data_IF_586409164254
#
_entry.id   IF_586409164254
#
_cell.length_a   1.000
_cell.length_b   1.000
_cell.length_c   1.000
_cell.angle_alpha   90.00
_cell.angle_beta   90.00
_cell.angle_gamma   90.00
#
_symmetry.space_group_name_H-M   'P 1'
#
loop_
_entity.id
_entity.type
_entity.pdbx_description
1 polymer ?
#
# COMPACT_ATOMS: atom_id res chain seq x y z
N UNK A 1 16.24 -32.99 -19.55
CA UNK A 1 14.84 -32.74 -18.98
C UNK A 1 15.40 -31.39 -18.03
N UNK A 2 16.01 -30.90 -18.23
CA UNK A 2 16.31 -29.52 -17.25
C UNK A 2 15.37 -28.67 -16.89
N UNK A 3 14.97 -28.34 -15.67
CA UNK A 3 14.19 -27.82 -15.22
C UNK A 3 14.58 -26.19 -14.84
N UNK A 4 14.65 -25.44 -15.33
CA UNK A 4 14.70 -24.30 -15.43
C UNK A 4 13.69 -23.47 -14.02
N UNK A 5 14.54 -22.77 -13.09
CA UNK A 5 13.29 -22.73 -12.40
C UNK A 5 12.51 -21.05 -12.25
N UNK A 6 11.49 -21.30 -12.15
CA UNK A 6 10.82 -20.06 -12.13
C UNK A 6 10.74 -19.21 -11.30
N UNK A 7 12.24 -18.92 -11.15
CA UNK A 7 12.21 -17.31 -9.69
C UNK A 7 12.55 -16.55 -11.12
N UNK A 8 13.55 -17.32 -12.02
CA UNK A 8 13.77 -16.53 -13.37
C UNK A 8 13.29 -15.65 -14.14
N UNK A 9 11.52 -15.63 -14.14
CA UNK A 9 10.32 -15.44 -14.55
C UNK A 9 10.05 -14.05 -13.75
N UNK A 10 9.96 -14.01 -12.48
CA UNK A 10 9.33 -12.59 -11.80
C UNK A 10 10.34 -12.02 -11.85
N UNK A 11 11.38 -12.27 -12.16
CA UNK A 11 12.49 -10.80 -12.06
C UNK A 11 12.34 -9.67 -13.62
N UNK A 12 11.95 -10.29 -14.35
CA UNK A 12 11.88 -9.91 -15.70
C UNK A 12 10.71 -8.80 -16.07
N UNK A 13 9.69 -8.42 -15.42
CA UNK A 13 7.97 -8.31 -15.17
C UNK A 13 8.02 -6.69 -14.87
N UNK A 14 9.11 -6.36 -13.34
CA UNK A 14 9.02 -5.15 -13.16
C UNK A 14 9.36 -4.25 -13.36
N UNK A 15 9.65 -4.08 -15.30
CA UNK A 15 10.80 -3.26 -15.36
C UNK A 15 10.01 -2.17 -16.82
N UNK A 16 8.88 -2.69 -16.62
CA UNK A 16 8.22 -1.68 -18.08
C UNK A 16 7.33 -1.67 -17.71
N UNK A 17 6.36 -0.47 -17.38
CA UNK A 17 5.54 0.56 -17.40
C UNK A 17 5.21 1.90 -16.73
N UNK A 18 6.44 2.80 -16.47
CA UNK A 18 6.15 4.38 -16.82
C UNK A 18 6.85 4.86 -17.81
N UNK A 19 6.01 5.22 -19.51
CA UNK A 19 6.14 5.80 -20.25
C UNK A 19 5.10 6.52 -21.10
N UNK A 20 4.89 7.99 -20.74
CA UNK A 20 4.59 8.87 -21.60
C UNK A 20 2.85 9.49 -21.56
N UNK A 21 2.13 10.05 -21.72
CA UNK A 21 1.86 11.13 -22.55
C UNK A 21 2.67 12.80 -21.72
N UNK A 22 3.17 13.32 -22.59
CA UNK A 22 3.35 15.25 -22.46
C UNK A 22 2.57 15.19 -23.70
N UNK A 23 1.67 16.26 -23.24
CA UNK A 23 0.68 16.84 -24.26
C UNK A 23 0.79 18.35 -23.78
N UNK A 24 1.27 18.76 -24.86
CA UNK A 24 1.58 20.53 -24.81
C UNK A 24 0.27 20.91 -25.46
N UNK A 25 0.26 22.55 -25.01
CA UNK A 25 -0.74 23.67 -25.68
C UNK A 25 -1.92 23.65 -26.08
N UNK A 26 -2.97 24.59 -26.00
CA UNK A 26 -4.05 24.99 -26.95
C UNK A 26 -4.21 26.42 -25.94
N UNK A 27 -3.62 27.27 -26.18
CA UNK A 27 -3.55 28.92 -26.02
C UNK A 27 -4.82 29.24 -26.67
N UNK A 28 -6.37 30.25 -26.46
CA UNK A 28 -7.04 30.81 -26.95
C UNK A 28 -7.95 31.34 -25.63
N UNK A 29 -8.23 32.46 -25.54
CA UNK A 29 -9.08 33.21 -24.37
C UNK A 29 -9.87 33.83 -25.52
N UNK A 30 -11.33 34.00 -25.41
CA UNK A 30 -11.68 35.18 -24.49
C UNK A 30 -13.13 34.88 -23.45
N UNK A 31 -13.20 36.66 -23.24
CA UNK A 31 -13.98 37.09 -22.13
C UNK A 31 -15.78 36.39 -22.39
N UNK A 32 -16.63 36.05 -21.52
CA UNK A 32 -17.64 35.66 -21.69
C UNK A 32 -18.37 36.10 -19.86
N UNK A 33 -18.46 37.46 -20.20
CA UNK A 33 -19.56 37.65 -18.79
C UNK A 33 -20.91 37.45 -18.59
N UNK A 34 -21.95 36.55 -17.63
CA UNK A 34 -23.61 36.39 -17.63
C UNK A 34 -23.97 35.20 -17.64
N UNK A 35 -24.53 34.64 -17.18
CA UNK A 35 -25.47 33.94 -17.13
C UNK A 35 -25.88 33.07 -15.79
N UNK A 36 -26.74 33.10 -15.27
CA UNK A 36 -26.76 31.98 -14.01
C UNK A 36 -26.87 30.19 -14.37
N UNK A 37 -26.08 30.04 -14.06
CA UNK A 37 -26.20 28.71 -13.72
C UNK A 37 -25.87 28.36 -12.34
N UNK A 38 -26.87 28.46 -11.27
CA UNK A 38 -26.94 27.67 -10.07
C UNK A 38 -26.26 26.34 -10.22
N UNK A 39 -25.07 25.76 -9.88
CA UNK A 39 -24.54 24.60 -10.18
C UNK A 39 -24.50 24.46 -8.11
N UNK A 40 -25.42 23.62 -8.52
CA UNK A 40 -25.54 22.89 -6.82
C UNK A 40 -24.43 22.69 -6.39
N UNK A 41 -24.14 22.21 -5.01
CA UNK A 41 -22.96 21.46 -4.54
C UNK A 41 -23.05 19.84 -4.53
N UNK A 42 -24.05 19.27 -5.13
CA UNK A 42 -24.29 18.26 -5.65
C UNK A 42 -22.69 17.66 -6.14
N UNK A 43 -22.56 18.34 -7.57
CA UNK A 43 -21.39 17.59 -8.43
C UNK A 43 -20.45 17.49 -7.58
N UNK A 44 -19.92 18.30 -6.80
CA UNK A 44 -18.40 18.45 -6.23
C UNK A 44 -19.12 16.86 -5.05
N UNK A 45 -20.13 16.57 -4.24
CA UNK A 45 -20.15 15.58 -3.61
C UNK A 45 -20.09 14.02 -4.22
N UNK A 46 -20.53 14.32 -5.61
CA UNK A 46 -20.65 13.20 -6.07
C UNK A 46 -18.89 12.48 -6.75
N UNK A 47 -18.21 13.94 -7.30
CA UNK A 47 -17.03 13.29 -7.83
C UNK A 47 -16.45 12.90 -6.56
N UNK A 48 -16.52 14.11 -5.19
CA UNK A 48 -15.72 13.24 -4.04
C UNK A 48 -15.77 11.88 -3.77
N UNK A 49 -17.01 11.24 -3.55
CA UNK A 49 -17.67 10.18 -2.91
C UNK A 49 -17.39 9.23 -3.92
N UNK A 50 -17.34 9.55 -5.38
CA UNK A 50 -16.37 7.89 -6.16
C UNK A 50 -14.63 8.08 -6.08
N UNK A 51 -14.20 9.66 -5.86
CA UNK A 51 -12.87 9.08 -5.21
C UNK A 51 -13.00 8.37 -3.61
N UNK A 52 -14.01 8.75 -2.77
CA UNK A 52 -13.77 8.14 -1.81
C UNK A 52 -14.21 6.24 -1.70
N UNK A 53 -14.82 6.06 -2.41
CA UNK A 53 -15.10 5.02 -2.94
C UNK A 53 -13.84 3.99 -3.92
N UNK A 54 -13.14 4.73 -4.66
CA UNK A 54 -11.94 4.20 -5.19
C UNK A 54 -11.10 3.61 -4.37
N UNK A 55 -10.67 4.99 -3.17
CA UNK A 55 -9.83 4.87 -2.22
C UNK A 55 -9.67 3.54 -1.21
N UNK A 56 -10.98 3.11 -0.79
CA UNK A 56 -12.17 2.08 0.33
C UNK A 56 -11.54 1.09 -0.64
N UNK A 57 -11.67 0.92 -1.92
CA UNK A 57 -11.20 -0.30 -2.55
C UNK A 57 -9.38 -0.69 -2.78
N UNK A 58 -8.95 0.34 -3.01
CA UNK A 58 -7.12 0.48 -2.43
C UNK A 58 -6.82 0.14 -1.61
N UNK A 59 -7.82 0.96 0.05
CA UNK A 59 -7.19 0.23 1.19
C UNK A 59 -7.01 -0.90 1.12
N UNK A 60 -8.78 -1.72 1.18
CA UNK A 60 -9.47 -3.04 1.30
C UNK A 60 -8.09 -4.31 1.05
N UNK A 61 -7.76 -4.06 -0.11
CA UNK A 61 -6.27 -4.62 -0.87
C UNK A 61 -5.56 -4.74 -0.11
N UNK A 62 -4.52 -3.31 -0.11
CA UNK A 62 -3.53 -3.26 0.68
C UNK A 62 -3.48 -3.18 2.33
N UNK A 63 -5.17 -3.87 2.75
CA UNK A 63 -5.24 -4.24 4.34
C UNK A 63 -5.10 -6.05 4.22
N UNK A 64 -5.48 -6.17 3.30
CA UNK A 64 -4.84 -7.64 3.26
C UNK A 64 -3.63 -7.67 3.11
N UNK A 65 -3.37 -7.42 2.29
CA UNK A 65 -1.76 -7.54 1.89
C UNK A 65 -0.77 -7.48 3.33
N UNK A 66 -1.11 -6.24 3.55
CA UNK A 66 -0.53 -6.05 5.28
C UNK A 66 -0.41 -7.50 6.24
N UNK A 67 -2.01 -7.87 6.50
CA UNK A 67 -1.95 -8.64 6.90
C UNK A 67 -1.29 -9.87 6.67
N UNK A 68 -1.21 -10.33 5.31
CA UNK A 68 -1.00 -11.65 5.13
C UNK A 68 0.87 -11.29 4.91
N UNK A 69 1.33 -10.04 4.66
CA UNK A 69 2.92 -10.09 5.23
C UNK A 69 3.12 -10.19 6.42
N UNK A 70 2.34 -9.55 7.26
CA UNK A 70 2.52 -9.70 8.97
C UNK A 70 2.85 -11.58 9.00
N UNK A 71 1.70 -11.80 8.98
CA UNK A 71 1.62 -13.12 9.50
C UNK A 71 2.49 -14.18 8.43
N UNK A 72 3.23 -13.63 7.27
CA UNK A 72 4.41 -14.51 7.30
C UNK A 72 5.62 -14.25 7.77
N UNK A 73 5.98 -12.81 8.23
CA UNK A 73 7.01 -12.25 9.05
C UNK A 73 7.00 -13.09 10.31
N UNK A 74 5.22 -13.47 10.69
CA UNK A 74 5.39 -13.92 12.42
C UNK A 74 5.87 -15.16 12.32
N UNK A 75 5.72 -16.17 11.11
CA UNK A 75 6.19 -17.44 10.64
C UNK A 75 7.57 -17.53 10.44
N UNK A 76 8.24 -16.48 9.93
CA UNK A 76 10.08 -16.95 9.66
C UNK A 76 10.25 -16.24 10.79
N UNK A 77 9.84 -15.39 11.76
CA UNK A 77 10.68 -15.03 12.83
C UNK A 77 10.24 -14.30 14.74
N UNK A 78 10.73 -14.77 15.38
CA UNK A 78 9.95 -14.29 16.88
C UNK A 78 10.80 -12.89 17.10
N UNK A 79 9.93 -12.01 17.71
CA UNK A 79 9.44 -10.67 18.33
C UNK A 79 10.92 -9.73 18.05
N UNK A 80 11.05 -9.29 16.69
CA UNK A 80 11.54 -8.38 16.18
C UNK A 80 10.82 -6.76 16.17
N UNK A 81 12.05 -5.56 16.73
CA UNK A 81 11.31 -4.48 17.05
C UNK A 81 10.06 -3.97 15.66
N UNK A 82 10.64 -4.25 14.92
CA UNK A 82 9.52 -3.89 13.22
C UNK A 82 8.31 -5.15 12.98
N UNK A 83 8.16 -6.09 13.99
CA UNK A 83 7.34 -6.47 13.93
C UNK A 83 6.17 -5.92 14.75
N UNK A 84 6.68 -5.39 16.11
CA UNK A 84 6.20 -4.78 16.77
C UNK A 84 5.47 -3.16 15.85
N UNK A 85 6.29 -2.78 14.99
CA UNK A 85 5.62 -1.69 14.21
C UNK A 85 5.01 -2.03 13.17
N UNK A 86 5.18 -2.87 12.49
CA UNK A 86 3.63 -3.61 11.65
C UNK A 86 2.53 -3.91 12.25
N UNK A 87 2.68 -4.04 13.37
CA UNK A 87 1.23 -4.40 14.25
C UNK A 87 0.88 -3.31 14.60
N UNK A 88 1.70 -1.91 14.85
CA UNK A 88 0.73 -0.67 15.44
C UNK A 88 0.45 -0.08 14.17
N UNK A 89 1.54 0.15 13.17
CA UNK A 89 0.75 0.24 12.25
C UNK A 89 -0.40 -0.53 11.27
N UNK A 90 -0.56 -1.84 11.26
CA UNK A 90 -1.91 -2.09 11.22
C UNK A 90 -3.14 -1.76 11.63
N UNK A 91 -2.86 -1.53 13.37
CA UNK A 91 -3.84 -1.45 14.56
C UNK A 91 -4.41 0.43 14.06
N UNK A 92 -3.33 1.48 13.60
CA UNK A 92 -4.20 2.45 13.43
C UNK A 92 -4.07 2.51 11.72
N UNK A 93 -3.98 1.52 10.84
CA UNK A 93 -5.05 1.62 9.51
C UNK A 93 -6.48 1.36 9.51
N UNK A 94 -6.44 0.17 10.67
CA UNK A 94 -7.97 -0.46 11.28
C UNK A 94 -9.02 1.29 11.80
N UNK A 95 -7.98 1.49 12.83
CA UNK A 95 -8.71 2.57 13.13
C UNK A 95 -9.03 3.78 12.10
N UNK A 96 -8.13 3.89 11.55
CA UNK A 96 -8.54 5.13 10.34
C UNK A 96 -9.51 4.98 9.15
N UNK A 97 -9.44 3.60 9.00
CA UNK A 97 -10.73 3.24 7.71
C UNK A 97 -11.66 3.39 8.49
N UNK A 98 -11.84 2.38 9.78
CA UNK A 98 -13.48 2.71 10.70
C UNK A 98 -13.99 4.01 10.51
N UNK A 99 -13.28 4.82 10.92
CA UNK A 99 -12.90 6.65 10.87
C UNK A 99 -13.46 6.63 9.55
N UNK A 100 -13.40 6.23 8.49
CA UNK A 100 -13.13 6.83 7.20
C UNK A 100 -14.72 6.24 6.96
N UNK A 101 -15.33 4.86 7.16
CA UNK A 101 -16.47 4.68 6.49
C UNK A 101 -17.11 4.63 7.00
N UNK A 102 -17.09 5.06 8.65
CA UNK A 102 -18.34 6.20 9.13
C UNK A 102 -18.74 7.69 8.92
N UNK A 103 -17.38 8.08 8.04
CA UNK A 103 -17.52 9.57 7.93
C UNK A 103 -18.12 9.31 6.36
N UNK A 104 -17.72 7.93 5.53
CA UNK A 104 -18.82 8.03 3.96
C UNK A 104 -20.30 7.78 4.14
N UNK A 105 -20.33 6.59 5.18
CA UNK A 105 -21.94 6.35 5.46
C UNK A 105 -22.63 8.06 5.94
N UNK A 106 -22.04 8.59 6.35
CA UNK A 106 -22.76 10.20 7.37
C UNK A 106 -22.48 11.12 5.77
N UNK A 107 -22.54 10.58 4.84
CA UNK A 107 -22.07 11.76 3.71
C UNK A 107 -20.68 12.79 3.61
N UNK A 108 -20.00 12.74 4.94
CA UNK A 108 -19.34 13.68 5.14
C UNK A 108 -17.67 13.38 4.04
N UNK A 109 -18.33 12.97 2.48
CA UNK A 109 -17.05 12.63 1.69
C UNK A 109 -15.84 13.58 2.11
N UNK A 110 -15.33 14.51 2.14
CA UNK A 110 -13.73 15.01 2.68
C UNK A 110 -13.35 14.69 3.52
N UNK A 111 -14.30 14.77 4.63
CA UNK A 111 -13.62 13.82 6.16
C UNK A 111 -13.26 12.63 5.67
N UNK A 112 -14.25 11.96 5.25
CA UNK A 112 -14.11 10.04 4.71
C UNK A 112 -12.72 10.32 3.55
N UNK A 113 -12.40 10.91 2.67
CA UNK A 113 -11.23 11.06 2.08
C UNK A 113 -9.74 11.07 2.92
N UNK A 114 -9.75 12.00 3.70
CA UNK A 114 -8.72 12.29 4.78
C UNK A 114 -8.43 10.96 5.12
N UNK A 115 -9.45 10.10 5.99
CA UNK A 115 -9.55 9.22 7.04
C UNK A 115 -9.12 8.00 6.43
N UNK A 116 -9.78 7.67 5.25
CA UNK A 116 -9.17 6.34 4.04
C UNK A 116 -8.07 6.61 3.72
N UNK A 117 -7.56 8.26 3.43
CA UNK A 117 -5.78 8.24 3.20
C UNK A 117 -4.99 7.84 4.20
N UNK A 118 -5.50 8.45 5.51
CA UNK A 118 -4.38 8.25 6.64
C UNK A 118 -4.59 6.31 6.63
N UNK A 119 -5.52 5.84 6.56
CA UNK A 119 -5.55 4.47 6.37
C UNK A 119 -4.55 3.78 5.39
N UNK A 120 -4.69 4.23 4.20
CA UNK A 120 -3.99 3.73 3.36
C UNK A 120 -2.38 3.75 3.69
N UNK A 121 -1.78 4.82 4.03
CA UNK A 121 -0.69 5.15 4.36
C UNK A 121 0.26 4.45 5.79
N UNK A 122 -0.97 4.06 6.93
CA UNK A 122 -0.56 3.03 7.68
C UNK A 122 -0.65 1.87 7.25
N UNK A 123 -1.52 1.53 6.36
CA UNK A 123 -1.30 -0.18 6.00
C UNK A 123 -0.21 -0.11 5.05
N UNK A 124 0.06 0.66 4.30
CA UNK A 124 1.55 0.81 3.33
C UNK A 124 2.65 0.71 4.35
N UNK A 125 2.50 1.32 5.42
CA UNK A 125 3.74 1.11 6.39
C UNK A 125 3.34 -0.39 7.35
N UNK A 126 2.64 -0.83 7.34
CA UNK A 126 2.47 -1.66 8.54
C UNK A 126 3.27 -2.89 7.46
N UNK A 127 2.72 -3.03 6.50
CA UNK A 127 3.52 -4.04 5.18
C UNK A 127 5.29 -4.22 5.36
N UNK A 128 5.50 -2.55 4.84
CA UNK A 128 6.75 -2.47 4.83
C UNK A 128 7.34 -3.15 6.21
N UNK A 129 7.01 -2.90 6.96
CA UNK A 129 7.78 -2.96 8.67
C UNK A 129 7.24 -4.79 8.54
N UNK A 130 6.82 -5.20 8.07
CA UNK A 130 6.56 -6.68 8.05
C UNK A 130 7.65 -7.17 7.29
N UNK A 131 7.55 -6.53 5.82
CA UNK A 131 8.38 -7.48 4.84
C UNK A 131 9.89 -7.28 5.32
N UNK A 132 10.66 -5.64 5.87
CA UNK A 132 11.61 -5.72 6.96
C UNK A 132 12.02 -6.86 7.87
N UNK A 133 10.71 -6.70 8.52
CA UNK A 133 11.26 -7.72 9.77
C UNK A 133 11.25 -9.30 9.08
N UNK A 134 10.55 -9.38 8.18
CA UNK A 134 10.76 -10.79 7.41
C UNK A 134 12.06 -11.08 6.89
N UNK A 135 12.87 -10.37 5.99
CA UNK A 135 13.67 -10.39 5.03
C UNK A 135 14.72 -10.14 6.11
N UNK A 136 15.02 -9.33 7.44
CA UNK A 136 15.87 -8.84 8.50
C UNK A 136 15.91 -10.75 9.40
N UNK A 137 15.47 -11.19 9.44
CA UNK A 137 15.26 -12.56 9.71
C UNK A 137 16.36 -13.60 8.72
N UNK A 138 15.62 -13.66 8.03
CA UNK A 138 16.02 -14.40 6.52
C UNK A 138 17.94 -13.75 6.77
N UNK A 139 18.23 -12.63 6.92
CA UNK A 139 19.36 -12.21 6.76
C UNK A 139 20.35 -12.98 7.73
N UNK A 140 19.53 -12.64 9.02
CA UNK A 140 20.45 -13.33 10.37
C UNK A 140 20.87 -14.84 10.50
N UNK A 141 19.61 -15.48 9.50
CA UNK A 141 19.57 -16.69 10.00
C UNK A 141 20.20 -17.30 9.04
N UNK A 142 20.93 -16.79 7.77
CA UNK A 142 22.06 -16.43 6.21
C UNK A 142 23.35 -16.73 6.91
N UNK A 143 23.36 -15.73 8.11
CA UNK A 143 24.99 -14.96 8.26
C UNK A 143 24.82 -15.76 9.27
N UNK A 144 24.38 -16.23 10.03
CA UNK A 144 24.66 -17.67 11.30
C UNK A 144 25.35 -18.93 10.67
N UNK A 145 25.35 -19.36 9.18
CA UNK A 145 25.80 -20.57 8.87
C UNK A 145 27.03 -20.96 9.60
N UNK A 146 26.95 -21.96 10.41
CA UNK A 146 28.19 -22.65 11.02
C UNK A 146 28.72 -23.12 10.42
N UNK A 147 30.60 -22.38 10.39
CA UNK A 147 31.66 -23.06 10.24
C UNK A 147 31.56 -24.54 9.99
N UNK A 148 31.76 -24.94 9.21
CA UNK A 148 31.73 -26.82 9.22
C UNK A 148 33.06 -26.89 9.64
N UNK A 149 33.00 -27.60 11.17
CA UNK A 149 34.16 -28.04 11.88
C UNK A 149 35.22 -28.62 10.78
N UNK A 150 36.26 -28.23 10.42
CA UNK A 150 37.55 -29.62 9.48
C UNK A 150 37.29 -30.82 9.77
N UNK A 151 36.47 -31.41 9.45
CA UNK A 151 36.59 -33.19 9.67
C UNK A 151 37.68 -33.57 9.43
N UNK A 152 38.40 -33.98 10.65
CA UNK A 152 39.46 -34.75 11.09
C UNK A 152 39.13 -36.16 9.88
N UNK A 153 39.83 -35.98 8.46
CA UNK A 153 39.79 -37.08 7.90
C UNK A 153 41.62 -37.78 8.45
N UNK A 154 40.98 -39.05 9.25
CA UNK A 154 42.08 -39.84 9.82
C UNK A 154 42.27 -40.81 8.80
#
# INVERSE_FOLDING_TARGET
MTHMPTVLRLALLGWGLVAVIIGCASTNTPQGHIGGARNRPEGVNASTRERVEELLAEVYRLRAASLESLEAAVLIGTADPELGEARRALALGEQQLRKGEVAYGAQQYPQGLEMVGAARIAFSSAEEAAVRAGLGHIARALGERPARPPGNVK
#
